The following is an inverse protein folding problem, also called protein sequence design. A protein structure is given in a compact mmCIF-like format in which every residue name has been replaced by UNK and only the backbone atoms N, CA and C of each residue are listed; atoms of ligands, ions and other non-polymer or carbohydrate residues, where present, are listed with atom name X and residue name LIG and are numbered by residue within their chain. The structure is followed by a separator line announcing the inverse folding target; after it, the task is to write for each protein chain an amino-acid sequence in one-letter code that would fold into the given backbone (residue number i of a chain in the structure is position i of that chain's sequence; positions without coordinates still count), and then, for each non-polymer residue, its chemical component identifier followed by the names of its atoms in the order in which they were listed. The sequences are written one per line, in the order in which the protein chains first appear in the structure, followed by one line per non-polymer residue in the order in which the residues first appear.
data_IF_476138756983
#
_entry.id   IF_476138756983
#
_cell.length_a   1.000
_cell.length_b   1.000
_cell.length_c   1.000
_cell.angle_alpha   90.00
_cell.angle_beta   90.00
_cell.angle_gamma   90.00
#
_symmetry.space_group_name_H-M   'P 1'
#
loop_
_entity.id
_entity.type
_entity.pdbx_description
1 polymer ?
#
# COMPACT_ATOMS: atom_id res chain seq x y z
N UNK A 1 -6.53 -11.96 -19.11
CA UNK A 1 -7.85 -13.18 -18.86
C UNK A 1 -7.63 -13.76 -18.10
N UNK A 2 -8.74 -14.14 -16.89
CA UNK A 2 -8.36 -14.61 -15.61
C UNK A 2 -8.26 -16.67 -16.16
N UNK A 3 -7.12 -16.92 -15.34
CA UNK A 3 -6.99 -19.05 -15.86
C UNK A 3 -7.22 -19.30 -14.28
N UNK A 4 -8.03 -19.81 -14.04
CA UNK A 4 -7.76 -20.47 -12.18
C UNK A 4 -7.14 -19.45 -11.33
N UNK A 5 -6.20 -19.32 -10.74
CA UNK A 5 -5.80 -18.70 -10.08
C UNK A 5 -4.26 -17.72 -10.51
N UNK A 6 -4.46 -17.99 -11.87
CA UNK A 6 -3.11 -17.00 -12.47
C UNK A 6 -4.51 -15.88 -13.40
N UNK A 7 -3.57 -14.79 -13.95
CA UNK A 7 -3.77 -13.93 -15.18
C UNK A 7 -3.06 -14.79 -16.48
N UNK A 8 -3.40 -14.73 -17.17
CA UNK A 8 -2.90 -14.20 -18.70
C UNK A 8 -2.88 -13.37 -19.23
N UNK A 9 -1.51 -12.62 -19.02
CA UNK A 9 -1.25 -11.49 -19.94
C UNK A 9 -0.69 -11.26 -20.85
N UNK A 10 -1.08 -10.78 -21.68
CA UNK A 10 -1.24 -10.69 -23.91
C UNK A 10 -0.23 -9.05 -23.08
N UNK A 11 0.89 -9.57 -24.15
CA UNK A 11 2.36 -8.30 -24.22
C UNK A 11 2.37 -7.89 -25.49
N UNK A 12 2.21 -6.22 -26.08
CA UNK A 12 2.85 -6.19 -27.29
C UNK A 12 4.02 -5.59 -26.91
N UNK A 13 5.19 -5.52 -27.27
CA UNK A 13 6.85 -5.31 -27.39
C UNK A 13 7.48 -5.28 -28.58
N UNK A 14 7.32 -4.06 -29.95
CA UNK A 14 7.98 -4.17 -31.34
C UNK A 14 7.23 -4.70 -31.98
N UNK A 15 5.87 -4.86 -31.51
CA UNK A 15 4.83 -5.77 -32.56
C UNK A 15 5.09 -7.07 -32.21
N UNK A 16 5.43 -7.29 -31.20
CA UNK A 16 5.54 -9.08 -30.29
C UNK A 16 4.78 -9.16 -29.76
N UNK A 17 3.67 -10.12 -30.07
CA UNK A 17 2.37 -10.25 -28.78
C UNK A 17 3.34 -11.49 -28.56
N UNK A 18 3.11 -11.56 -27.12
CA UNK A 18 3.81 -13.06 -26.20
C UNK A 18 3.05 -12.45 -24.78
N UNK A 19 2.49 -14.12 -24.64
CA UNK A 19 2.25 -14.44 -23.14
C UNK A 19 2.47 -14.62 -21.84
N UNK A 20 2.69 -13.81 -21.04
CA UNK A 20 3.12 -14.57 -19.77
C UNK A 20 1.67 -14.13 -18.71
N UNK A 21 2.35 -15.64 -17.49
CA UNK A 21 1.69 -15.20 -16.34
C UNK A 21 1.67 -14.69 -15.09
N UNK A 22 0.65 -13.83 -14.27
CA UNK A 22 1.09 -13.29 -13.39
C UNK A 22 -0.12 -13.51 -12.06
N UNK A 23 0.33 -13.71 -11.17
CA UNK A 23 -1.10 -13.70 -10.08
C UNK A 23 -1.64 -12.62 -9.97
N UNK A 24 -0.66 -11.24 -9.62
CA UNK A 24 -0.93 -9.81 -9.78
C UNK A 24 -0.66 -9.21 -10.68
N UNK A 25 -2.23 -8.51 -10.90
CA UNK A 25 -2.57 -7.79 -12.13
C UNK A 25 -2.79 -5.89 -11.96
N UNK A 26 -2.08 -5.49 -10.46
CA UNK A 26 -2.36 -4.68 -9.74
C UNK A 26 -1.39 -3.43 -11.21
N UNK A 27 -2.05 -2.15 -11.56
CA UNK A 27 -0.94 -1.37 -12.36
C UNK A 27 0.14 -1.25 -11.86
N UNK A 28 0.57 -1.13 -10.94
CA UNK A 28 2.04 -1.21 -10.74
C UNK A 28 3.24 -2.35 -11.00
N UNK A 29 2.67 -3.63 -10.78
CA UNK A 29 2.79 -4.70 -11.18
C UNK A 29 3.37 -4.71 -12.36
N UNK A 30 2.05 -4.44 -13.56
CA UNK A 30 1.87 -4.39 -14.53
C UNK A 30 2.97 -3.91 -15.44
N UNK A 31 3.12 -2.40 -15.14
CA UNK A 31 4.52 -1.67 -15.49
C UNK A 31 5.91 -2.31 -14.86
N UNK A 32 5.71 -2.65 -13.79
CA UNK A 32 7.07 -3.15 -14.02
C UNK A 32 7.62 -4.23 -14.57
N UNK A 33 6.32 -5.38 -14.93
CA UNK A 33 6.72 -6.03 -15.86
C UNK A 33 7.15 -5.63 -17.12
N UNK A 34 6.52 -4.84 -17.59
CA UNK A 34 6.72 -4.30 -19.14
C UNK A 34 7.98 -3.45 -19.32
N UNK A 35 8.41 -2.78 -18.11
CA UNK A 35 9.59 -2.19 -18.02
C UNK A 35 10.86 -3.17 -18.27
N UNK A 36 10.47 -4.81 -17.25
CA UNK A 36 11.56 -5.64 -17.53
C UNK A 36 11.60 -6.26 -18.67
N UNK A 37 10.10 -6.11 -19.42
CA UNK A 37 10.59 -7.08 -20.57
C UNK A 37 11.13 -5.90 -21.69
N UNK A 38 10.66 -4.87 -21.55
CA UNK A 38 11.29 -3.58 -22.51
C UNK A 38 13.08 -3.38 -22.25
N UNK A 39 12.93 -3.61 -20.70
CA UNK A 39 14.99 -3.67 -20.80
C UNK A 39 15.39 -4.69 -21.31
N UNK A 40 15.54 -5.93 -21.26
CA UNK A 40 15.72 -6.99 -21.32
C UNK A 40 16.04 -7.32 -23.18
N UNK A 41 14.62 -6.98 -23.61
CA UNK A 41 14.57 -7.01 -25.21
C UNK A 41 15.74 -7.01 -25.91
N UNK A 42 16.70 -5.79 -25.22
CA UNK A 42 17.74 -5.48 -25.92
C UNK A 42 18.98 -6.61 -26.13
N UNK A 43 18.77 -7.30 -24.76
CA UNK A 43 20.24 -8.41 -24.92
C UNK A 43 19.62 -9.61 -25.13
N UNK A 44 17.82 -10.00 -24.71
CA UNK A 44 17.57 -11.32 -25.25
C UNK A 44 16.19 -10.97 -25.72
N UNK A 45 15.85 -12.49 -26.50
CA UNK A 45 14.92 -12.18 -27.46
C UNK A 45 14.13 -13.08 -26.49
N UNK A 46 12.85 -12.39 -26.10
CA UNK A 46 11.58 -12.55 -25.09
C UNK A 46 10.36 -13.10 -25.36
N UNK A 47 10.54 -13.57 -26.83
CA UNK A 47 9.80 -14.90 -27.05
C UNK A 47 10.26 -16.34 -26.73
N UNK A 48 11.88 -16.36 -26.43
CA UNK A 48 12.52 -17.42 -25.75
C UNK A 48 12.42 -17.65 -24.44
N UNK A 49 11.29 -16.42 -23.67
CA UNK A 49 11.02 -17.06 -21.97
C UNK A 49 10.18 -17.85 -22.16
N UNK A 50 10.24 -18.20 -20.49
CA UNK A 50 9.32 -18.95 -19.92
C UNK A 50 7.87 -18.18 -19.74
N UNK A 51 7.12 -18.80 -19.90
CA UNK A 51 5.33 -18.05 -19.82
C UNK A 51 5.38 -17.79 -18.32
N UNK A 52 5.54 -18.42 -17.68
CA UNK A 52 5.20 -18.48 -16.11
C UNK A 52 6.88 -17.68 -15.36
N UNK A 53 7.75 -16.79 -15.80
CA UNK A 53 8.93 -16.31 -15.14
C UNK A 53 7.97 -15.54 -14.64
N UNK A 54 6.89 -14.33 -14.28
CA UNK A 54 6.25 -13.59 -13.76
C UNK A 54 5.35 -14.06 -12.59
N UNK A 55 5.32 -15.56 -12.34
CA UNK A 55 4.08 -16.19 -11.70
C UNK A 55 4.61 -16.51 -10.38
N UNK A 56 5.68 -16.51 -10.19
CA UNK A 56 6.19 -16.62 -8.77
C UNK A 56 6.96 -15.16 -8.69
N UNK A 57 6.56 -14.28 -8.87
CA UNK A 57 7.03 -12.27 -8.50
C UNK A 57 5.83 -12.14 -7.35
N UNK A 58 6.76 -12.05 -6.14
CA UNK A 58 6.28 -11.86 -4.94
C UNK A 58 6.38 -9.91 -4.81
N UNK A 59 5.14 -9.45 -4.39
CA UNK A 59 5.28 -7.91 -4.11
C UNK A 59 6.19 -7.28 -2.65
N UNK A 60 7.49 -6.92 -3.49
CA UNK A 60 7.95 -6.64 -2.10
C UNK A 60 7.39 -6.01 -0.88
N UNK A 61 7.89 -6.43 0.32
CA UNK A 61 7.29 -5.65 1.23
C UNK A 61 7.27 -4.18 1.57
N UNK A 62 6.16 -3.67 1.96
CA UNK A 62 5.56 -2.39 2.47
C UNK A 62 5.59 -1.93 1.19
N UNK A 63 4.92 -2.45 0.12
CA UNK A 63 4.68 -1.96 -1.12
C UNK A 63 3.34 -2.84 -1.91
N UNK A 64 2.20 -2.10 -0.53
CA UNK A 64 0.86 -3.10 -0.71
C UNK A 64 0.24 -4.21 -0.65
N UNK A 65 1.61 -4.86 0.21
CA UNK A 65 1.36 -6.40 0.49
C UNK A 65 0.20 -6.39 1.76
N UNK A 66 -0.65 -7.44 1.52
CA UNK A 66 -2.08 -7.31 2.22
C UNK A 66 -1.26 -8.43 3.54
N UNK A 67 -1.22 -8.59 4.70
CA UNK A 67 -1.13 -9.82 5.46
C UNK A 67 -2.53 -9.57 6.56
N UNK A 68 -2.78 -10.72 7.13
CA UNK A 68 -4.03 -11.08 7.75
C UNK A 68 -2.82 -10.90 9.49
N UNK A 69 -3.25 -9.98 10.30
CA UNK A 69 -3.14 -10.05 11.59
C UNK A 69 -3.51 -10.40 12.85
N UNK A 70 -3.46 -11.25 13.48
CA UNK A 70 -3.97 -11.99 14.96
C UNK A 70 -2.84 -11.00 16.01
N UNK A 71 -3.72 -9.90 16.85
CA UNK A 71 -3.28 -9.40 17.83
C UNK A 71 -4.43 -9.48 18.67
N UNK A 72 -4.06 -10.05 19.80
CA UNK A 72 -4.89 -10.54 21.22
C UNK A 72 -5.83 -11.37 20.68
N UNK A 73 -7.31 -10.54 20.84
CA UNK A 73 -8.60 -11.10 20.11
C UNK A 73 -9.10 -10.36 18.87
N UNK A 74 -8.03 -9.55 18.49
CA UNK A 74 -8.93 -9.26 16.63
C UNK A 74 -7.57 -10.10 15.90
N UNK A 75 -8.54 -9.71 14.94
CA UNK A 75 -7.92 -10.28 13.60
C UNK A 75 -8.51 -9.15 12.68
N UNK A 76 -7.26 -8.43 11.64
CA UNK A 76 -7.52 -7.41 10.92
C UNK A 76 -6.81 -7.25 9.57
N UNK A 77 -7.24 -7.11 8.46
CA UNK A 77 -6.36 -6.95 7.30
C UNK A 77 -5.13 -5.42 7.15
N UNK A 78 -3.89 -5.52 7.54
CA UNK A 78 -2.84 -4.72 7.39
C UNK A 78 -2.64 -5.08 5.45
N UNK A 79 -2.35 -3.36 5.18
CA UNK A 79 -2.15 -3.48 4.16
C UNK A 79 -0.88 -2.26 4.06
N UNK A 80 0.08 -2.99 3.58
CA UNK A 80 2.13 -2.64 3.67
C UNK A 80 2.26 -1.80 3.13
N UNK A 81 2.14 -0.09 3.20
CA UNK A 81 2.82 0.68 2.13
C UNK A 81 3.72 1.52 2.84
N UNK A 82 4.71 0.89 3.95
CA UNK A 82 5.71 1.50 4.74
C UNK A 82 7.06 1.52 4.10
N UNK A 83 7.22 1.01 2.86
CA UNK A 83 8.86 1.20 1.79
C UNK A 83 9.19 2.33 1.93
N UNK A 84 8.50 3.52 0.84
CA UNK A 84 8.65 4.43 1.26
C UNK A 84 7.31 5.37 0.57
N UNK A 85 7.26 6.71 0.45
CA UNK A 85 6.40 7.82 0.27
C UNK A 85 6.92 8.92 -0.21
N UNK A 86 6.38 8.78 -1.38
CA UNK A 86 5.90 10.23 -1.96
C UNK A 86 4.64 10.78 -2.79
N UNK A 87 4.66 12.20 -2.84
CA UNK A 87 3.08 12.54 -3.53
C UNK A 87 2.26 12.00 -4.29
N UNK A 88 2.89 11.27 -5.72
CA UNK A 88 2.39 10.51 -6.47
C UNK A 88 2.23 8.88 -5.67
N UNK A 89 2.70 8.15 -5.25
CA UNK A 89 3.04 7.21 -4.56
C UNK A 89 1.75 7.29 -3.67
N UNK A 90 1.89 8.07 -2.88
CA UNK A 90 0.45 8.36 -1.70
C UNK A 90 -0.52 8.57 -2.31
N UNK A 91 -0.97 8.97 -2.89
CA UNK A 91 -2.28 9.15 -3.93
C UNK A 91 -2.37 7.62 -4.60
N UNK A 92 -1.68 7.64 -5.24
CA UNK A 92 -1.91 5.93 -5.91
C UNK A 92 -2.06 4.63 -4.81
N UNK A 93 -1.67 5.09 -3.72
CA UNK A 93 -2.15 3.71 -2.90
C UNK A 93 -3.41 4.49 -2.20
N UNK A 94 -3.42 5.48 -1.75
CA UNK A 94 -5.08 6.30 -1.54
C UNK A 94 -5.96 5.41 -1.69
N UNK A 95 -5.89 6.11 -3.29
CA UNK A 95 -6.58 5.21 -4.38
C UNK A 95 -7.06 4.35 -4.34
N UNK A 96 -6.11 3.07 -4.68
CA UNK A 96 -5.70 1.59 -4.96
C UNK A 96 -6.54 1.34 -3.16
N UNK A 97 -6.38 1.99 -2.21
CA UNK A 97 -6.58 1.31 -0.98
C UNK A 97 -8.45 1.64 -0.66
N UNK A 98 -8.92 2.67 -1.45
CA UNK A 98 -10.26 3.15 -1.50
C UNK A 98 -11.22 2.37 -1.97
N UNK A 99 -10.56 1.51 -3.08
CA UNK A 99 -11.58 1.00 -4.46
C UNK A 99 -11.26 -1.04 -4.03
N UNK A 100 -10.91 -1.06 -2.37
CA UNK A 100 -10.82 -2.30 -2.31
C UNK A 100 -12.73 -2.43 -2.13
N UNK A 101 -13.49 -3.71 -2.27
CA UNK A 101 -14.81 -3.71 -1.82
C UNK A 101 -15.05 -4.91 -0.47
N UNK A 102 -15.05 -3.95 0.25
CA UNK A 102 -15.60 -4.41 2.04
C UNK A 102 -16.81 -4.55 2.09
N UNK A 103 -17.12 -5.64 2.68
CA UNK A 103 -18.32 -6.13 3.07
C UNK A 103 -18.54 -5.97 4.96
N UNK A 104 -18.99 -5.02 5.01
CA UNK A 104 -19.09 -4.86 6.70
C UNK A 104 -18.14 -4.66 7.23
N UNK A 105 -16.98 -3.68 6.85
CA UNK A 105 -15.63 -3.71 7.39
C UNK A 105 -15.72 -2.07 7.03
N UNK A 106 -14.89 -1.39 8.00
CA UNK A 106 -13.81 0.13 8.14
C UNK A 106 -12.55 0.02 7.68
N UNK A 107 -12.13 0.78 6.86
CA UNK A 107 -11.48 1.37 6.75
C UNK A 107 -10.27 2.50 7.21
N UNK A 108 -9.26 1.86 7.21
CA UNK A 108 -8.58 2.75 8.49
C UNK A 108 -7.19 3.58 8.16
N UNK A 109 -6.95 4.63 8.01
CA UNK A 109 -5.58 4.80 7.47
C UNK A 109 -4.63 5.60 8.33
N UNK A 110 -3.32 5.16 9.09
CA UNK A 110 -2.05 5.87 9.72
C UNK A 110 -1.15 6.04 8.53
N UNK A 111 -0.91 7.93 7.93
CA UNK A 111 0.22 8.26 7.38
C UNK A 111 0.60 8.80 8.20
N UNK A 112 2.79 8.61 7.50
CA UNK A 112 3.12 9.03 7.88
C UNK A 112 3.99 10.49 7.45
N UNK A 113 5.29 10.98 7.56
CA UNK A 113 5.74 12.36 6.57
C UNK A 113 6.17 11.40 5.27
N UNK A 114 6.05 12.56 3.96
CA UNK A 114 6.81 12.41 3.09
C UNK A 114 7.73 13.23 3.37
N UNK A 115 9.23 12.24 3.19
CA UNK A 115 10.34 12.89 3.02
C UNK A 115 11.06 13.00 1.84
N UNK A 116 12.21 14.31 2.04
CA UNK A 116 12.68 14.56 1.24
C UNK A 116 11.94 15.60 -0.35
N UNK A 117 11.28 16.06 0.40
CA UNK A 117 10.24 17.19 -0.73
C UNK A 117 10.46 18.91 -0.27
N UNK A 118 11.75 19.18 0.38
CA UNK A 118 12.21 20.46 0.40
C UNK A 118 10.82 21.34 0.96
N UNK A 119 11.23 22.68 0.36
CA UNK A 119 10.24 23.42 0.18
C UNK A 119 8.95 23.37 -0.30
N UNK A 120 8.65 22.31 -0.90
CA UNK A 120 7.66 22.14 -1.03
C UNK A 120 6.44 20.73 0.02
N UNK A 121 7.47 20.50 1.09
CA UNK A 121 6.89 19.33 1.91
C UNK A 121 5.27 20.02 2.49
N UNK A 122 5.13 20.89 3.09
CA UNK A 122 3.86 21.63 3.58
C UNK A 122 2.96 21.43 2.58
N UNK A 123 3.20 21.97 1.32
CA UNK A 123 1.77 22.02 0.08
C UNK A 123 1.70 21.07 0.01
N UNK A 124 2.72 19.58 -0.42
CA UNK A 124 2.51 18.67 -1.34
C UNK A 124 1.74 17.98 0.11
N UNK A 125 2.08 17.89 1.67
CA UNK A 125 1.58 17.21 2.82
C UNK A 125 -0.03 17.54 2.54
N UNK A 126 -0.53 19.24 2.23
CA UNK A 126 -1.74 19.63 2.55
C UNK A 126 -2.86 19.37 1.05
N UNK A 127 -1.95 19.19 -0.14
CA UNK A 127 -3.10 18.59 -0.91
C UNK A 127 -3.35 16.99 -0.76
N UNK A 128 -2.89 16.06 -0.15
CA UNK A 128 -3.25 14.61 0.02
C UNK A 128 -4.59 14.82 0.36
N UNK A 129 -4.96 15.77 1.85
CA UNK A 129 -6.19 15.82 2.23
C UNK A 129 -7.07 16.10 0.87
N UNK A 130 -7.60 17.03 -0.15
CA UNK A 130 -7.78 16.82 -0.82
C UNK A 130 -8.20 15.25 -1.60
N UNK A 131 -7.54 14.55 -1.59
CA UNK A 131 -7.49 13.73 -2.21
C UNK A 131 -8.58 12.21 -0.94
N UNK A 132 -7.92 12.18 0.06
CA UNK A 132 -8.39 11.75 1.29
C UNK A 132 -9.94 12.14 1.55
N UNK A 133 -10.57 13.08 1.63
CA UNK A 133 -11.47 14.17 1.61
C UNK A 133 -12.75 13.47 0.86
N UNK A 134 -12.27 13.06 -0.89
CA UNK A 134 -12.92 12.26 -1.91
C UNK A 134 -13.37 10.44 -1.56
N UNK A 135 -12.34 9.68 -0.64
CA UNK A 135 -12.38 8.27 -0.16
C UNK A 135 -13.37 8.32 0.35
N UNK A 136 -13.84 6.80 0.60
CA UNK A 136 -14.72 6.16 0.95
C UNK A 136 -14.05 5.65 2.48
N UNK A 137 -12.62 5.68 2.78
CA UNK A 137 -12.16 5.75 4.21
C UNK A 137 -12.73 6.18 5.23
N UNK A 138 -12.80 5.59 6.26
CA UNK A 138 -13.37 6.02 7.51
C UNK A 138 -12.73 6.95 8.68
N UNK A 139 -11.34 6.96 8.69
CA UNK A 139 -10.95 7.13 9.76
C UNK A 139 -9.40 7.89 8.89
N UNK A 140 -8.79 8.52 9.46
CA UNK A 140 -7.34 9.12 8.93
C UNK A 140 -6.11 9.68 10.15
N UNK A 141 -5.59 8.43 10.82
CA UNK A 141 -4.38 9.15 11.41
C UNK A 141 -3.86 9.59 11.11
N UNK A 142 -2.84 10.00 12.35
CA UNK A 142 -0.89 10.66 11.60
C UNK A 142 -0.31 10.42 12.55
N UNK A 143 1.36 10.02 11.90
CA UNK A 143 1.94 10.25 12.85
C UNK A 143 3.16 10.87 12.01
N UNK A 144 3.86 12.03 12.75
CA UNK A 144 4.80 12.99 12.15
C UNK A 144 4.77 14.53 12.36
N UNK A 145 5.88 14.91 11.47
CA UNK A 145 5.84 16.79 11.58
C UNK A 145 4.83 17.24 10.37
N UNK A 146 5.52 16.67 9.27
CA UNK A 146 4.77 17.71 7.73
C UNK A 146 2.99 17.05 7.56
N UNK A 147 2.89 15.62 8.15
CA UNK A 147 1.73 15.28 7.66
C UNK A 147 0.33 16.03 8.31
N UNK A 148 0.73 16.56 9.33
CA UNK A 148 -0.15 17.35 10.39
C UNK A 148 -0.74 18.37 9.42
N UNK A 149 -0.28 18.76 8.17
CA UNK A 149 -0.84 19.46 7.04
C UNK A 149 -1.97 18.93 6.65
N UNK A 150 -1.59 17.82 6.22
CA UNK A 150 -3.13 16.58 5.71
C UNK A 150 -4.04 16.63 6.63
N UNK A 151 -3.54 16.54 8.24
CA UNK A 151 -5.00 16.45 8.78
C UNK A 151 -5.56 17.62 9.00
N UNK A 152 -4.53 18.53 9.35
CA UNK A 152 -6.01 20.01 9.74
C UNK A 152 -6.72 20.33 8.33
N UNK A 153 -6.74 20.18 7.00
CA UNK A 153 -7.46 20.02 6.36
C UNK A 153 -8.25 19.49 6.11
N UNK A 154 -8.17 17.80 6.91
CA UNK A 154 -9.48 17.10 6.33
C UNK A 154 -10.91 17.13 6.70
N UNK A 155 -11.68 16.77 5.98
CA UNK A 155 -13.03 16.95 6.74
C UNK A 155 -13.13 16.53 8.34
N UNK A 156 -13.97 16.80 9.29
CA UNK A 156 -14.30 16.32 10.62
C UNK A 156 -14.76 14.89 10.76
N UNK A 157 -15.13 14.08 10.40
CA UNK A 157 -15.75 13.13 9.99
C UNK A 157 -14.80 12.06 9.55
N UNK A 158 -13.21 12.88 8.95
CA UNK A 158 -12.61 11.67 8.43
C UNK A 158 -11.35 11.58 9.28
N UNK A 159 -11.05 13.19 10.19
CA UNK A 159 -10.22 12.90 11.40
C UNK A 159 -10.40 11.86 12.31
N UNK A 160 -9.31 11.44 12.80
CA UNK A 160 -8.74 10.11 13.95
C UNK A 160 -8.07 10.96 14.74
N UNK A 161 -6.41 10.04 14.80
CA UNK A 161 -5.68 11.00 16.02
C UNK A 161 -4.29 11.13 15.57
N UNK A 162 -3.72 11.83 16.01
CA UNK A 162 -2.11 12.31 16.14
C UNK A 162 -1.66 10.98 17.05
N UNK A 163 -0.93 10.52 16.53
CA UNK A 163 0.12 9.51 17.26
C UNK A 163 1.20 10.11 17.32
N UNK A 164 1.81 9.03 18.50
CA UNK A 164 3.18 9.89 18.71
C UNK A 164 4.64 8.94 18.50
N UNK A 165 3.73 7.58 19.14
CA UNK A 165 5.19 6.45 18.80
C UNK A 165 4.02 5.09 18.35
N UNK A 166 5.10 3.79 18.88
CA UNK A 166 4.55 2.96 17.98
C UNK A 166 3.41 2.51 19.32
N UNK A 167 3.61 2.45 20.25
CA UNK A 167 2.82 2.38 21.46
C UNK A 167 1.08 3.20 21.34
N UNK A 168 1.40 4.25 21.17
CA UNK A 168 -0.14 4.96 20.14
C UNK A 168 -0.90 4.23 19.06
N UNK A 169 0.25 3.65 18.32
CA UNK A 169 -0.92 2.91 16.98
C UNK A 169 -1.25 1.79 17.73
N UNK A 170 -0.51 0.99 18.44
CA UNK A 170 -0.81 -0.43 19.08
C UNK A 170 -2.08 0.13 19.84
N UNK A 171 -2.15 0.98 20.47
CA UNK A 171 -3.60 1.32 21.36
C UNK A 171 -4.57 1.99 20.84
N UNK A 172 -4.36 2.61 19.28
CA UNK A 172 -5.46 2.73 18.19
C UNK A 172 -5.85 1.04 17.96
N UNK A 173 -5.27 0.54 17.38
CA UNK A 173 -5.52 -0.85 16.96
C UNK A 173 -6.46 -1.22 17.95
N UNK A 174 -6.40 -1.48 19.59
CA UNK A 174 -6.94 -2.27 20.20
C UNK A 174 -8.54 -1.84 20.31
N UNK A 175 -8.02 -0.20 20.25
CA UNK A 175 -9.19 0.19 20.85
C UNK A 175 -10.56 0.68 19.78
N UNK A 176 -9.88 0.65 18.62
CA UNK A 176 -10.65 1.67 17.21
C UNK A 176 -11.00 0.06 16.41
N UNK A 177 -10.01 -0.19 15.99
CA UNK A 177 -10.21 -1.62 14.66
C UNK A 177 -11.21 -3.19 15.31
N UNK A 178 -11.85 -3.27 14.50
CA UNK A 178 -12.81 -4.40 15.06
C UNK A 178 -12.13 -5.72 13.85
N UNK A 179 -12.91 -7.27 14.36
CA UNK A 179 -13.17 -7.95 13.03
C UNK A 179 -12.79 -7.91 11.83
N UNK A 180 -11.57 -8.10 10.93
CA UNK A 180 -12.22 -8.08 9.32
C UNK A 180 -11.85 -6.51 8.91
N UNK A 181 -11.36 -5.79 9.78
CA UNK A 181 -11.20 -4.61 9.17
C UNK A 181 -9.92 -4.05 8.54
N UNK A 182 -10.10 -3.28 7.98
CA UNK A 182 -8.55 -2.83 7.32
C UNK A 182 -8.04 -1.59 7.56
N UNK A 183 -6.35 -1.90 7.90
CA UNK A 183 -5.22 -0.28 8.48
C UNK A 183 -4.64 -0.44 7.53
N UNK A 184 -4.43 0.50 6.46
CA UNK A 184 -3.15 0.98 5.68
C UNK A 184 -2.15 1.51 6.59
N UNK A 185 -1.10 1.77 6.05
CA UNK A 185 0.22 2.33 7.00
C UNK A 185 1.08 3.02 5.61
N UNK A 186 1.44 4.19 5.89
CA UNK A 186 2.31 4.68 4.81
C UNK A 186 3.35 5.66 5.21
N UNK A 187 4.17 5.62 4.95
CA UNK A 187 4.64 6.80 5.02
C UNK A 187 6.39 6.55 4.53
N UNK A 188 7.34 7.52 4.37
CA UNK A 188 8.51 7.78 4.39
C UNK A 188 9.80 6.75 5.02
N UNK A 189 10.45 5.96 4.53
CA UNK A 189 11.05 4.94 4.97
C UNK A 189 11.79 5.31 6.18
N UNK A 190 12.09 6.33 6.08
CA UNK A 190 13.06 7.59 7.74
C UNK A 190 12.28 7.45 8.80
N UNK A 191 10.82 7.32 8.30
CA UNK A 191 9.80 8.09 9.75
C UNK A 191 9.71 6.63 10.62
N UNK A 192 10.46 5.45 10.09
CA UNK A 192 10.70 4.32 10.88
C UNK A 192 8.90 3.23 10.93
N UNK A 193 7.98 3.14 10.01
CA UNK A 193 7.02 2.76 9.67
C UNK A 193 6.91 1.03 9.70
N UNK A 194 8.07 0.95 8.94
CA UNK A 194 8.33 0.22 8.53
C UNK A 194 8.73 -1.25 9.38
N UNK A 195 8.72 -0.41 10.49
CA UNK A 195 9.73 -1.64 12.05
C UNK A 195 8.49 -2.37 12.51
N UNK A 196 7.66 -0.82 12.69
CA UNK A 196 5.98 -1.05 13.02
C UNK A 196 5.17 -2.10 12.47
N UNK A 197 5.12 -2.29 10.97
CA UNK A 197 4.50 -3.22 9.99
C UNK A 197 4.93 -4.58 10.07
N UNK A 198 6.43 -4.71 10.16
CA UNK A 198 7.28 -5.84 10.13
C UNK A 198 6.91 -6.37 11.92
N UNK A 199 7.19 -5.95 12.91
CA UNK A 199 6.63 -6.17 14.49
C UNK A 199 4.83 -6.96 13.96
N UNK A 200 3.99 -5.97 13.50
CA UNK A 200 2.78 -6.46 13.95
C UNK A 200 2.87 -8.08 13.15
N UNK A 201 3.36 -8.27 12.01
CA UNK A 201 3.54 -9.26 11.15
C UNK A 201 4.14 -10.23 11.73
N UNK A 202 5.27 -10.01 12.40
CA UNK A 202 6.02 -11.04 13.32
C UNK A 202 5.09 -11.58 14.35
N UNK A 203 4.36 -10.85 15.09
CA UNK A 203 3.83 -11.50 15.95
C UNK A 203 2.14 -11.81 16.17
N UNK A 204 1.84 -11.27 14.65
CA UNK A 204 1.23 -12.39 14.39
C UNK A 204 0.95 -13.83 13.99
N UNK A 205 2.25 -14.00 13.51
CA UNK A 205 2.96 -15.66 13.09
C UNK A 205 2.76 -16.38 14.67
N UNK A 206 3.58 -16.05 15.56
CA UNK A 206 3.87 -16.64 17.16
C UNK A 206 1.86 -16.54 17.45
N UNK A 207 1.14 -15.92 17.25
CA UNK A 207 0.07 -16.18 18.01
C UNK A 207 -0.75 -17.44 17.38
N UNK A 208 -0.28 -18.71 16.47
CA UNK A 208 -1.04 -19.59 15.65
C UNK A 208 -0.55 -20.64 17.04
#
# INVERSE_FOLDING_TARGET
KKIKNKYELLIDVDGLSISFYSKNINKSNLYNILATLAAINSYVNIKNLKKDIFLDFKIPNGRGDISKIKLKNKNFFLVDETYNSNPLSLKTAIENYDKLELKDSKKYLILGDMLELGKHSIKQHRLISKIVNKTKINQVHIIGKYIKETFKALKPNKKGKILTNRLSIIDLINKNLKNNDYLMIKGSNSTGLHKITNDLKQRSLHAI
#
